data_IF_336354921274
#
_entry.id   IF_336354921274
#
_cell.length_a   1.000
_cell.length_b   1.000
_cell.length_c   1.000
_cell.angle_alpha   90.00
_cell.angle_beta   90.00
_cell.angle_gamma   90.00
#
_symmetry.space_group_name_H-M   'P 1'
#
loop_
_entity.id
_entity.type
_entity.pdbx_description
1 polymer ?
#
# COMPACT_ATOMS: atom_id res chain seq x y z
N UNK A 1 6.58 -5.23 -35.67
CA UNK A 1 5.76 -4.82 -34.34
C UNK A 1 6.24 -4.20 -33.48
N UNK A 2 7.77 -4.13 -33.54
CA UNK A 2 8.41 -3.60 -32.60
C UNK A 2 8.73 -1.92 -32.65
N UNK A 3 8.47 -1.30 -34.16
CA UNK A 3 8.70 -0.17 -34.41
C UNK A 3 7.19 0.64 -34.09
N UNK A 4 5.81 -0.07 -34.72
CA UNK A 4 4.63 0.27 -34.53
C UNK A 4 4.17 0.27 -32.75
N UNK A 5 5.12 -0.39 -31.94
CA UNK A 5 5.14 -0.32 -30.37
C UNK A 5 5.59 0.46 -30.04
N UNK A 6 7.02 1.19 -30.48
CA UNK A 6 7.26 2.11 -30.28
C UNK A 6 6.76 3.32 -30.50
N UNK A 7 6.32 3.61 -31.77
CA UNK A 7 5.85 4.64 -32.13
C UNK A 7 3.74 4.59 -31.59
N UNK A 8 3.53 3.65 -30.76
CA UNK A 8 2.13 3.19 -30.02
C UNK A 8 3.01 4.21 -28.46
N UNK A 9 3.80 3.27 -28.02
CA UNK A 9 4.49 3.76 -26.94
C UNK A 9 5.06 5.47 -26.46
N UNK A 10 5.31 6.06 -27.62
CA UNK A 10 5.93 7.63 -27.35
C UNK A 10 4.40 8.53 -28.07
N UNK A 11 3.32 7.73 -28.01
CA UNK A 11 2.05 8.54 -28.17
C UNK A 11 1.94 9.15 -26.58
N UNK A 12 1.51 10.72 -26.57
CA UNK A 12 2.03 11.10 -25.16
C UNK A 12 0.66 10.52 -24.13
N UNK A 13 -0.31 10.64 -24.67
CA UNK A 13 -1.68 9.95 -24.11
C UNK A 13 -1.36 8.52 -23.39
N UNK A 14 -0.95 7.54 -24.23
CA UNK A 14 -0.63 6.34 -22.95
C UNK A 14 0.63 6.59 -22.38
N UNK A 15 1.28 7.06 -22.28
CA UNK A 15 2.64 7.52 -21.37
C UNK A 15 2.15 8.11 -20.03
N UNK A 16 1.25 9.07 -20.53
CA UNK A 16 0.76 9.61 -19.36
C UNK A 16 0.18 8.67 -18.59
N UNK A 17 -0.71 8.26 -18.88
CA UNK A 17 -1.90 7.31 -18.51
C UNK A 17 -0.98 6.69 -17.70
N UNK A 18 0.42 5.68 -18.41
CA UNK A 18 1.09 4.78 -17.99
C UNK A 18 1.85 5.62 -16.02
N UNK A 19 1.85 6.73 -16.80
CA UNK A 19 2.94 7.33 -15.13
C UNK A 19 1.91 7.75 -13.96
N UNK A 20 0.33 7.96 -14.42
CA UNK A 20 -0.64 8.18 -13.69
C UNK A 20 -0.70 6.45 -12.78
N UNK A 21 -0.77 5.52 -13.48
CA UNK A 21 -1.33 4.46 -13.03
C UNK A 21 0.28 4.03 -11.72
N UNK A 22 1.38 3.70 -12.20
CA UNK A 22 2.26 3.65 -11.90
C UNK A 22 2.00 4.45 -10.41
N UNK A 23 2.25 5.78 -10.56
CA UNK A 23 2.38 6.80 -9.24
C UNK A 23 1.14 5.99 -8.40
N UNK A 24 0.11 6.14 -8.65
CA UNK A 24 -1.29 6.02 -8.35
C UNK A 24 -1.21 4.34 -7.45
N UNK A 25 -0.20 3.65 -8.26
CA UNK A 25 -0.11 2.03 -7.08
C UNK A 25 0.85 2.27 -5.94
N UNK A 26 1.96 3.16 -6.59
CA UNK A 26 3.59 3.69 -5.49
C UNK A 26 2.87 4.14 -4.51
N UNK A 27 1.98 5.15 -4.59
CA UNK A 27 2.03 6.25 -3.87
C UNK A 27 0.66 5.68 -2.15
N UNK A 28 0.07 4.75 -2.90
CA UNK A 28 -0.78 4.29 -1.86
C UNK A 28 0.37 2.97 -0.80
N UNK A 29 1.11 2.78 -1.26
CA UNK A 29 2.04 1.99 0.17
C UNK A 29 2.63 2.68 0.32
N UNK A 30 3.33 3.98 0.20
CA UNK A 30 3.53 5.29 1.06
C UNK A 30 2.96 6.00 2.43
N UNK A 31 1.61 5.93 1.30
CA UNK A 31 0.97 6.51 2.56
C UNK A 31 0.98 5.42 3.73
N UNK A 32 0.51 3.71 3.30
CA UNK A 32 0.16 3.10 4.34
C UNK A 32 1.21 2.91 4.92
N UNK A 33 2.94 2.83 4.66
CA UNK A 33 3.94 3.28 5.67
C UNK A 33 3.66 4.27 6.67
N UNK A 34 3.36 5.11 5.77
CA UNK A 34 3.72 6.57 6.34
C UNK A 34 2.58 6.45 8.02
N UNK A 35 1.23 5.68 7.47
CA UNK A 35 -0.01 5.46 8.71
C UNK A 35 0.38 4.57 9.68
N UNK A 36 0.98 3.14 8.88
CA UNK A 36 1.41 2.12 9.46
C UNK A 36 2.76 2.24 10.85
N UNK A 37 3.67 3.20 9.96
CA UNK A 37 5.08 2.69 10.77
C UNK A 37 5.18 4.60 11.55
N UNK A 38 4.39 5.53 11.20
CA UNK A 38 4.65 7.07 12.13
C UNK A 38 3.24 7.41 12.79
N UNK A 39 2.10 6.76 11.91
CA UNK A 39 0.81 7.50 12.84
C UNK A 39 0.34 6.35 13.96
N UNK A 40 -0.16 4.90 13.43
CA UNK A 40 -0.20 4.14 14.49
C UNK A 40 0.56 3.62 15.66
N UNK A 41 2.03 4.02 15.79
CA UNK A 41 2.59 4.01 16.96
C UNK A 41 1.92 5.16 18.45
N UNK A 42 1.92 6.31 18.02
CA UNK A 42 1.44 7.42 18.79
C UNK A 42 -0.10 7.22 18.80
N UNK A 43 -1.02 6.51 17.99
CA UNK A 43 -2.26 6.57 18.13
C UNK A 43 -2.91 5.73 18.82
N UNK A 44 -1.87 3.88 18.53
CA UNK A 44 -1.79 3.08 19.64
C UNK A 44 -2.15 3.22 20.91
N UNK A 45 -0.83 4.25 21.24
CA UNK A 45 -0.14 4.65 22.75
C UNK A 45 -1.33 5.62 23.10
N UNK A 46 -1.94 6.25 22.34
CA UNK A 46 -2.80 7.30 22.95
C UNK A 46 -4.41 7.08 23.16
N UNK A 47 -4.87 5.51 22.35
CA UNK A 47 -5.93 4.68 22.48
C UNK A 47 -5.85 3.39 23.62
N UNK A 48 -4.84 3.45 24.39
CA UNK A 48 -4.31 2.81 25.38
C UNK A 48 -3.37 1.63 25.23
N UNK A 49 -2.88 1.25 24.73
CA UNK A 49 -1.64 0.10 24.71
C UNK A 49 -2.25 -1.16 23.60
N UNK A 50 -3.49 -0.96 22.67
CA UNK A 50 -3.85 -1.92 21.79
C UNK A 50 -3.29 -2.01 21.14
N UNK A 51 -2.50 -3.30 20.76
CA UNK A 51 -2.12 -3.13 19.33
C UNK A 51 -2.19 -3.97 18.61
N UNK A 52 -2.71 -3.14 17.67
CA UNK A 52 -3.69 -3.54 16.32
C UNK A 52 -2.81 -4.23 15.80
N UNK A 53 -1.74 -4.79 15.54
CA UNK A 53 -0.52 -5.72 14.90
C UNK A 53 -1.05 -6.66 15.75
N UNK A 54 -1.63 -7.61 17.07
CA UNK A 54 -1.58 -8.35 17.42
C UNK A 54 -2.57 -8.62 18.56
N UNK A 55 -3.99 -8.06 17.67
CA UNK A 55 -5.62 -8.45 18.47
C UNK A 55 -5.87 -9.27 17.44
N UNK A 56 -5.51 -10.60 18.22
CA UNK A 56 -6.08 -11.90 17.67
C UNK A 56 -6.70 -12.80 19.31
N UNK A 57 -7.98 -12.59 19.17
CA UNK A 57 -8.74 -13.11 20.66
C UNK A 57 -8.92 -15.04 20.70
N UNK A 58 -8.12 -15.60 20.97
CA UNK A 58 -7.70 -17.30 21.14
C UNK A 58 -9.29 -17.68 21.15
N UNK A 59 -10.19 -18.06 20.37
CA UNK A 59 -11.42 -18.81 20.54
C UNK A 59 -11.48 -19.96 21.21
N UNK A 60 -10.90 -20.94 21.09
CA UNK A 60 -10.49 -21.69 21.62
C UNK A 60 -8.75 -22.34 21.76
N UNK A 61 -8.42 -23.01 23.37
CA UNK A 61 -6.75 -23.31 23.04
C UNK A 61 -6.52 -24.87 22.16
N UNK A 62 -5.80 -25.60 21.71
CA UNK A 62 -5.51 -26.68 20.92
C UNK A 62 -5.00 -27.28 22.15
N UNK A 63 -5.79 -28.28 22.79
CA UNK A 63 -4.96 -29.16 23.10
C UNK A 63 -4.48 -30.43 22.91
N UNK A 64 -3.07 -30.58 23.04
CA UNK A 64 -2.02 -31.48 22.77
C UNK A 64 -2.99 -33.25 22.45
#
# INVERSE_FOLDING_TARGET
>A
MLKEFKDFALKGNAVEMAIGIIIGAAFGTIVKSLVTDILMPPLGLALGGFDFTNLFFTLKEGTA
#
